data_IF_595203470485
#
_entry.id   IF_595203470485
#
_cell.length_a   1.000
_cell.length_b   1.000
_cell.length_c   1.000
_cell.angle_alpha   90.00
_cell.angle_beta   90.00
_cell.angle_gamma   90.00
#
_symmetry.space_group_name_H-M   'P 1'
#
loop_
_entity.id
_entity.type
_entity.pdbx_description
1 polymer ?
#
# COMPACT_ATOMS: atom_id res chain seq x y z
N UNK A 1 11.28 11.80 -8.88
CA UNK A 1 12.21 11.70 -8.45
C UNK A 1 12.35 11.47 -7.04
N UNK A 2 13.15 10.04 -6.51
CA UNK A 2 13.07 9.77 -5.31
C UNK A 2 13.89 10.56 -4.36
N UNK A 3 13.71 10.99 -2.86
CA UNK A 3 14.74 11.79 -2.02
C UNK A 3 16.13 11.18 -2.49
N UNK A 4 16.19 9.52 -2.29
CA UNK A 4 17.74 9.70 -2.85
C UNK A 4 18.36 9.73 -3.73
N UNK A 5 17.79 10.07 -5.16
CA UNK A 5 18.08 10.80 -6.49
C UNK A 5 18.18 12.19 -6.16
N UNK A 6 18.18 13.05 -4.93
CA UNK A 6 18.11 14.30 -4.48
C UNK A 6 19.22 14.06 -3.80
N UNK A 7 19.71 13.48 -2.84
CA UNK A 7 20.86 13.07 -1.62
C UNK A 7 22.52 13.47 -1.93
N UNK A 8 22.71 14.24 -2.17
CA UNK A 8 24.32 14.39 -2.71
C UNK A 8 24.83 14.36 -1.27
N UNK A 9 24.53 14.18 -0.02
CA UNK A 9 25.50 14.24 1.47
C UNK A 9 25.33 12.71 2.19
N UNK A 10 24.53 11.51 1.12
CA UNK A 10 24.73 9.96 1.53
C UNK A 10 23.92 10.06 2.82
N UNK A 11 22.97 11.19 3.13
CA UNK A 11 22.03 10.47 4.33
C UNK A 11 20.70 10.12 4.00
N UNK A 12 20.64 10.03 2.60
CA UNK A 12 19.13 9.35 2.60
C UNK A 12 19.34 7.89 2.36
N UNK A 13 18.70 6.95 2.53
CA UNK A 13 18.45 5.49 2.64
C UNK A 13 16.99 5.47 1.88
N UNK A 14 17.96 4.74 0.54
CA UNK A 14 16.35 3.61 -0.36
C UNK A 14 15.96 2.74 -0.16
N UNK A 15 14.92 1.94 0.06
CA UNK A 15 14.79 0.66 0.23
C UNK A 15 13.60 0.42 -0.26
N UNK A 16 13.79 -0.78 -1.28
CA UNK A 16 12.78 -1.50 -2.02
C UNK A 16 12.36 -2.86 -2.10
N UNK A 17 11.20 -3.24 -2.27
CA UNK A 17 11.48 -4.93 -1.87
C UNK A 17 10.54 -5.49 -3.42
N UNK A 18 11.02 -6.97 -3.86
CA UNK A 18 10.75 -7.16 -5.09
C UNK A 18 8.78 -8.10 -4.23
N UNK A 19 8.40 -7.96 -3.13
CA UNK A 19 7.42 -8.17 -2.67
C UNK A 19 6.20 -7.87 -3.56
N UNK A 20 6.08 -6.55 -4.13
CA UNK A 20 4.83 -5.66 -4.64
C UNK A 20 4.90 -5.60 -6.25
N UNK A 21 6.25 -6.01 -7.34
CA UNK A 21 6.66 -6.23 -8.39
C UNK A 21 6.88 -7.48 -8.67
N UNK A 22 7.28 -8.46 -7.81
CA UNK A 22 7.88 -10.25 -8.51
C UNK A 22 6.43 -10.68 -7.53
N UNK A 23 7.10 -11.14 -6.10
CA UNK A 23 6.17 -12.06 -5.58
C UNK A 23 6.64 -12.13 -4.27
N UNK A 24 5.31 -11.88 -3.23
CA UNK A 24 5.88 -11.51 -1.96
C UNK A 24 6.35 -12.85 -0.84
N UNK A 25 6.05 -13.75 -1.73
CA UNK A 25 6.81 -14.87 -1.02
C UNK A 25 8.46 -15.39 -1.17
N UNK A 26 9.14 -14.31 -2.09
CA UNK A 26 10.63 -14.62 -2.24
C UNK A 26 11.39 -13.94 -0.90
N UNK A 27 10.51 -12.98 -0.11
CA UNK A 27 11.13 -12.15 0.91
C UNK A 27 12.71 -11.57 0.36
N UNK A 28 12.69 -11.22 -1.21
CA UNK A 28 13.89 -10.21 -1.32
C UNK A 28 13.46 -9.02 -1.19
N UNK A 29 14.31 -7.78 -0.26
CA UNK A 29 14.51 -6.63 -0.69
C UNK A 29 15.93 -6.23 -0.62
N UNK A 30 16.19 -4.91 -0.68
CA UNK A 30 17.45 -4.10 -1.05
C UNK A 30 17.57 -2.69 -0.18
N UNK A 31 18.44 -2.11 -0.01
CA UNK A 31 19.14 -1.05 0.33
C UNK A 31 20.00 -0.30 -0.54
N UNK A 32 19.85 1.16 -0.52
CA UNK A 32 20.52 1.83 -1.26
C UNK A 32 21.08 2.87 -0.48
N UNK A 33 22.22 3.31 0.32
CA UNK A 33 22.65 4.70 0.71
C UNK A 33 23.87 4.96 0.95
N UNK A 34 24.39 6.10 2.26
CA UNK A 34 26.22 5.96 2.31
C UNK A 34 26.68 5.27 2.69
N UNK A 35 28.10 4.80 2.37
CA UNK A 35 28.58 3.47 2.44
C UNK A 35 28.47 3.05 3.93
N UNK A 36 28.68 4.38 4.82
CA UNK A 36 29.18 4.10 6.36
C UNK A 36 27.79 3.56 7.34
N UNK A 37 26.43 4.06 6.12
CA UNK A 37 24.84 3.59 7.40
C UNK A 37 24.85 1.91 6.64
N UNK A 38 24.63 1.97 5.40
CA UNK A 38 24.90 0.32 4.66
C UNK A 38 25.63 -0.60 5.35
N UNK A 39 27.35 -0.11 5.85
CA UNK A 39 27.94 -1.46 6.22
C UNK A 39 27.24 -1.32 7.77
N UNK A 40 26.83 -0.64 8.99
CA UNK A 40 26.11 -0.70 9.66
C UNK A 40 25.20 -1.56 9.94
N UNK A 41 24.01 -1.06 8.76
CA UNK A 41 23.31 -2.46 8.43
C UNK A 41 23.13 -4.14 8.31
N UNK A 42 24.34 -3.69 7.33
CA UNK A 42 25.06 -5.26 7.25
C UNK A 42 25.49 -5.93 8.52
N UNK A 43 26.39 -4.99 9.09
CA UNK A 43 26.80 -5.99 10.87
C UNK A 43 24.96 -6.42 11.54
N UNK A 44 24.00 -5.38 11.25
CA UNK A 44 22.73 -5.65 12.30
C UNK A 44 21.91 -6.94 11.78
N UNK A 45 22.18 -6.58 9.95
CA UNK A 45 21.84 -7.83 9.22
C UNK A 45 21.61 -9.16 9.75
N UNK A 46 23.70 -9.84 9.87
CA UNK A 46 24.01 -10.61 9.94
C UNK A 46 23.62 -11.25 11.58
N UNK A 47 23.81 -10.07 12.40
CA UNK A 47 23.22 -10.14 13.59
C UNK A 47 22.17 -10.82 14.23
N UNK A 48 20.97 -10.16 12.46
CA UNK A 48 19.50 -10.50 13.23
C UNK A 48 19.08 -11.72 12.49
N UNK A 49 19.23 -12.15 11.08
CA UNK A 49 19.41 -13.48 10.50
C UNK A 49 19.93 -14.20 9.20
N UNK A 50 21.35 -13.57 9.50
CA UNK A 50 22.81 -14.05 8.96
C UNK A 50 22.42 -13.68 7.28
N UNK A 51 21.82 -14.15 6.58
CA UNK A 51 21.53 -13.52 5.48
C UNK A 51 20.07 -14.04 4.86
N UNK A 52 19.38 -13.19 3.39
CA UNK A 52 18.27 -13.69 2.84
C UNK A 52 18.63 -14.65 2.26
N UNK A 53 17.83 -15.97 1.77
CA UNK A 53 17.84 -17.16 1.32
C UNK A 53 18.37 -16.76 -0.13
N UNK A 54 19.67 -17.04 -0.10
CA UNK A 54 20.82 -17.03 -1.29
C UNK A 54 19.98 -17.75 -2.61
N UNK A 55 19.07 -18.68 -2.63
CA UNK A 55 18.26 -19.24 -3.79
C UNK A 55 17.10 -18.63 -4.02
N UNK A 56 16.41 -18.04 -3.07
CA UNK A 56 15.71 -16.64 -3.46
C UNK A 56 16.39 -15.63 -4.26
N UNK A 57 17.49 -14.98 -3.31
CA UNK A 57 18.11 -14.06 -4.39
C UNK A 57 18.56 -13.78 -5.63
N UNK A 58 19.30 -15.54 -6.18
CA UNK A 58 19.47 -16.23 -7.45
C UNK A 58 18.39 -16.37 -8.30
N UNK A 59 16.90 -16.51 -7.54
CA UNK A 59 15.94 -16.60 -8.50
C UNK A 59 15.37 -15.42 -8.88
N UNK A 60 15.65 -14.21 -7.99
CA UNK A 60 15.18 -12.45 -8.36
C UNK A 60 16.10 -12.74 -9.39
N UNK A 61 17.54 -12.56 -9.12
CA UNK A 61 18.45 -12.02 -10.07
C UNK A 61 18.28 -12.84 -11.24
N UNK A 62 18.01 -13.81 -11.66
CA UNK A 62 17.91 -14.46 -12.66
C UNK A 62 16.79 -13.99 -13.75
N UNK A 63 15.30 -13.69 -12.81
CA UNK A 63 14.45 -13.01 -13.24
C UNK A 63 14.82 -11.84 -13.64
N UNK A 64 15.57 -10.69 -13.09
CA UNK A 64 15.84 -9.74 -13.50
C UNK A 64 16.55 -9.84 -14.76
N UNK A 65 18.05 -10.25 -14.98
CA UNK A 65 18.67 -10.58 -15.81
C UNK A 65 18.50 -10.94 -17.17
N UNK A 66 17.15 -11.52 -16.96
CA UNK A 66 16.83 -12.22 -17.94
C UNK A 66 15.24 -11.34 -19.25
N UNK A 67 15.38 -10.04 -18.59
CA UNK A 67 14.67 -9.16 -18.84
C UNK A 67 13.19 -9.57 -18.28
N UNK A 68 12.78 -10.66 -17.70
CA UNK A 68 11.59 -11.40 -17.83
C UNK A 68 10.64 -10.07 -16.60
N UNK A 69 11.42 -9.12 -15.76
CA UNK A 69 10.33 -7.81 -14.78
C UNK A 69 9.97 -7.14 -15.85
N UNK A 70 11.30 -7.19 -16.40
CA UNK A 70 10.79 -5.53 -17.62
C UNK A 70 9.77 -6.05 -18.22
N UNK A 71 9.47 -7.15 -18.97
CA UNK A 71 8.17 -7.64 -19.81
C UNK A 71 7.26 -7.64 -18.77
N UNK A 72 7.08 -8.24 -17.30
CA UNK A 72 5.71 -8.27 -16.73
C UNK A 72 5.65 -7.36 -16.16
N UNK A 73 6.03 -5.96 -15.95
CA UNK A 73 6.29 -5.31 -14.99
C UNK A 73 5.05 -4.44 -16.17
N UNK A 74 4.38 -3.98 -16.94
CA UNK A 74 3.41 -3.26 -17.93
C UNK A 74 2.01 -4.08 -17.72
N UNK A 75 2.45 -4.98 -17.58
CA UNK A 75 0.78 -6.15 -17.26
C UNK A 75 0.47 -6.09 -15.64
N UNK A 76 1.01 -6.04 -15.39
CA UNK A 76 0.69 -5.74 -13.86
C UNK A 76 0.22 -4.59 -13.04
N UNK A 77 0.73 -3.59 -14.13
CA UNK A 77 0.63 -2.31 -13.84
C UNK A 77 -1.07 -1.47 -14.53
N UNK A 78 -1.22 -2.55 -15.47
CA UNK A 78 -2.36 -2.88 -16.48
C UNK A 78 -3.23 -3.08 -15.73
N UNK A 79 -3.14 -3.95 -14.76
CA UNK A 79 -3.99 -5.06 -14.07
C UNK A 79 -4.49 -3.74 -13.09
N UNK A 80 -3.42 -3.78 -12.16
CA UNK A 80 -3.80 -2.98 -10.96
C UNK A 80 -4.53 -0.99 -11.60
N UNK A 81 -3.97 -0.70 -12.69
CA UNK A 81 -5.05 0.50 -13.02
C UNK A 81 -6.63 -0.13 -13.14
N UNK A 82 -7.04 -0.89 -13.41
CA UNK A 82 -8.25 -1.46 -14.26
C UNK A 82 -8.83 -1.52 -12.29
N UNK A 83 -8.27 -1.76 -11.59
CA UNK A 83 -8.78 -2.92 -10.26
C UNK A 83 -9.20 -1.13 -9.36
N UNK A 84 -7.73 -0.14 -9.78
CA UNK A 84 -8.01 1.10 -9.06
C UNK A 84 -9.09 1.93 -9.85
N UNK A 85 -9.31 2.07 -11.29
CA UNK A 85 -10.27 2.54 -11.66
C UNK A 85 -12.00 2.30 -11.52
N UNK A 86 -12.18 0.77 -11.44
CA UNK A 86 -12.90 0.33 -10.92
C UNK A 86 -13.70 0.34 -9.39
N UNK A 87 -12.51 0.51 -8.34
CA UNK A 87 -12.68 1.10 -7.32
C UNK A 87 -13.30 2.62 -6.81
N UNK A 88 -12.39 3.45 -7.85
CA UNK A 88 -12.73 5.04 -8.19
C UNK A 88 -14.37 4.98 -8.21
N UNK A 89 -14.31 4.40 -9.97
CA UNK A 89 -15.94 4.16 -9.97
C UNK A 89 -17.20 4.00 -8.78
N UNK A 90 -16.84 2.72 -8.24
CA UNK A 90 -17.45 2.56 -6.63
C UNK A 90 -17.62 3.52 -5.79
N UNK A 91 -16.46 4.15 -5.29
CA UNK A 91 -16.79 5.22 -4.66
C UNK A 91 -17.50 6.50 -5.02
N UNK A 92 -17.38 6.72 -6.50
CA UNK A 92 -18.19 7.94 -6.65
C UNK A 92 -19.48 7.53 -6.57
N UNK A 93 -20.00 6.44 -6.90
CA UNK A 93 -21.01 6.10 -7.06
C UNK A 93 -22.03 5.67 -5.68
N UNK A 94 -21.84 4.97 -4.80
CA UNK A 94 -21.82 4.99 -3.66
C UNK A 94 -21.61 5.34 -2.11
N UNK A 95 -20.71 6.33 -2.26
CA UNK A 95 -20.43 7.34 -0.70
C UNK A 95 -20.69 8.65 -1.14
N UNK A 96 -21.47 9.10 0.15
CA UNK A 96 -21.89 10.02 0.34
C UNK A 96 -20.78 11.44 0.07
N UNK A 97 -20.87 11.83 -1.23
CA UNK A 97 -19.41 12.83 -2.29
C UNK A 97 -19.65 14.33 -0.98
N UNK A 98 -21.02 14.48 -0.35
CA UNK A 98 -20.59 15.88 0.51
C UNK A 98 -20.17 15.64 2.07
N UNK A 99 -19.46 14.72 2.37
CA UNK A 99 -19.14 13.83 3.51
C UNK A 99 -17.90 13.10 3.22
N UNK A 100 -16.94 12.58 2.21
CA UNK A 100 -16.41 11.91 2.03
C UNK A 100 -15.54 12.61 0.78
N UNK A 101 -13.95 12.95 1.10
CA UNK A 101 -13.03 13.15 0.22
C UNK A 101 -12.03 12.39 0.27
N UNK A 102 -11.51 12.27 -0.93
CA UNK A 102 -10.33 11.53 -1.42
C UNK A 102 -9.42 11.34 -2.67
N UNK A 103 -8.08 11.65 -3.05
CA UNK A 103 -7.35 11.96 -4.07
C UNK A 103 -7.34 10.52 -4.47
N UNK A 104 -7.69 10.15 -5.64
CA UNK A 104 -7.33 8.79 -6.68
C UNK A 104 -5.67 8.75 -6.44
N UNK A 105 -5.48 8.00 -6.49
CA UNK A 105 -3.83 7.70 -6.46
C UNK A 105 -3.05 7.43 -7.55
N UNK A 106 -2.22 8.28 -7.81
CA UNK A 106 -1.34 7.85 -8.85
C UNK A 106 -0.65 6.39 -9.14
N UNK A 107 -0.24 5.96 -8.16
CA UNK A 107 0.77 4.70 -7.94
C UNK A 107 0.31 3.91 -6.78
N UNK A 108 0.82 2.72 -6.37
CA UNK A 108 0.70 2.31 -4.64
C UNK A 108 -0.52 1.71 -4.77
N UNK A 109 -1.29 1.12 -4.14
CA UNK A 109 -2.50 -0.32 -4.01
C UNK A 109 -3.32 0.44 -2.71
N UNK A 110 -3.58 1.37 -2.38
CA UNK A 110 -4.88 2.23 -1.26
C UNK A 110 -4.98 3.43 -1.78
N UNK A 111 -6.54 3.69 -2.17
CA UNK A 111 -7.35 5.03 -1.48
C UNK A 111 -7.26 5.43 -0.08
N UNK A 112 -6.79 6.64 0.34
CA UNK A 112 -6.81 7.12 1.04
C UNK A 112 -7.84 8.28 1.64
N UNK A 113 -9.10 7.57 1.98
CA UNK A 113 -10.19 8.34 2.27
C UNK A 113 -10.18 9.24 3.48
N UNK A 114 -10.68 10.34 3.65
CA UNK A 114 -11.13 11.29 4.91
C UNK A 114 -12.60 11.61 5.10
N UNK A 115 -13.32 11.54 6.15
CA UNK A 115 -14.89 11.18 6.63
C UNK A 115 -14.74 11.97 7.85
N UNK A 116 -14.87 13.68 7.46
CA UNK A 116 -15.13 14.23 8.51
C UNK A 116 -16.29 14.33 9.78
N UNK A 117 -15.85 14.27 10.88
CA UNK A 117 -17.01 13.71 12.27
C UNK A 117 -17.11 12.26 12.18
N UNK A 118 -16.57 11.78 11.72
CA UNK A 118 -16.85 9.93 11.81
C UNK A 118 -15.66 9.24 12.08
N UNK A 119 -15.65 8.93 13.52
CA UNK A 119 -14.44 8.03 13.50
C UNK A 119 -13.85 6.91 13.29
N UNK A 120 -12.93 6.71 12.33
CA UNK A 120 -12.51 5.63 11.44
C UNK A 120 -12.37 4.21 12.46
N UNK A 121 -12.36 4.27 14.02
CA UNK A 121 -12.18 3.24 14.43
C UNK A 121 -13.97 2.65 14.74
N UNK A 122 -14.76 3.34 14.82
CA UNK A 122 -16.37 3.17 15.22
C UNK A 122 -16.57 2.62 14.30
N UNK A 123 -16.83 3.69 12.75
CA UNK A 123 -16.99 3.38 11.69
C UNK A 123 -16.40 1.71 11.49
N UNK A 124 -15.23 1.45 11.27
CA UNK A 124 -14.65 -0.11 11.21
C UNK A 124 -15.81 -1.03 11.57
N UNK A 125 -16.48 -0.82 12.90
CA UNK A 125 -16.91 -1.88 13.89
C UNK A 125 -18.42 -1.95 13.16
N UNK A 126 -18.88 -0.84 12.67
CA UNK A 126 -20.09 -1.27 11.63
C UNK A 126 -19.89 -1.71 10.21
N UNK A 127 -19.05 -1.53 9.85
CA UNK A 127 -18.45 -1.85 8.60
C UNK A 127 -17.99 -3.36 8.36
N UNK A 128 -17.62 -4.05 9.62
CA UNK A 128 -17.19 -5.64 10.17
C UNK A 128 -18.21 -6.03 10.06
N UNK A 129 -19.59 -5.73 10.29
CA UNK A 129 -20.56 -5.98 10.60
C UNK A 129 -21.19 -6.21 9.04
N UNK A 130 -20.78 -5.55 7.84
CA UNK A 130 -21.15 -5.71 6.76
C UNK A 130 -20.42 -6.33 6.10
N UNK A 131 -19.42 -6.94 6.69
CA UNK A 131 -18.15 -7.59 5.92
C UNK A 131 -16.98 -7.20 5.09
N UNK A 132 -17.32 -5.67 5.65
CA UNK A 132 -16.55 -4.34 4.93
C UNK A 132 -15.23 -3.93 6.07
N UNK A 133 -13.89 -4.44 5.76
CA UNK A 133 -12.55 -3.91 6.46
C UNK A 133 -11.67 -2.83 5.59
N UNK A 134 -10.88 -2.05 6.60
CA UNK A 134 -10.37 -1.10 6.37
C UNK A 134 -9.42 -0.84 7.40
N UNK A 135 -8.53 -0.46 6.93
CA UNK A 135 -7.35 0.04 8.34
C UNK A 135 -7.51 1.56 8.40
N UNK A 136 -8.08 2.01 9.65
CA UNK A 136 -8.09 3.18 10.30
C UNK A 136 -7.03 4.22 10.32
N UNK A 137 -7.05 5.56 9.88
CA UNK A 137 -5.67 6.67 9.59
C UNK A 137 -4.96 6.75 10.44
N UNK A 138 -5.42 6.56 12.34
CA UNK A 138 -4.30 6.68 13.07
C UNK A 138 -3.81 5.62 13.06
N UNK A 139 -3.71 4.40 12.71
CA UNK A 139 -2.48 3.80 12.67
C UNK A 139 -1.19 4.15 11.95
N UNK A 140 -1.27 5.24 10.96
CA UNK A 140 0.03 5.90 10.42
C UNK A 140 0.40 6.97 10.80
N UNK A 141 0.10 7.41 11.75
CA UNK A 141 0.61 8.39 12.55
C UNK A 141 1.48 8.15 13.64
N UNK A 142 2.67 8.40 13.67
CA UNK A 142 3.37 8.02 14.27
C UNK A 142 3.30 8.25 16.02
N UNK A 143 2.91 9.49 16.23
CA UNK A 143 2.48 9.55 17.82
C UNK A 143 0.90 9.38 18.47
N UNK A 144 0.20 8.59 17.58
CA UNK A 144 -0.67 8.55 17.51
C UNK A 144 -2.75 9.24 17.70
N UNK A 145 -1.59 10.13 17.27
CA UNK A 145 -2.56 12.07 17.25
C UNK A 145 -3.42 12.31 16.44
N UNK A 146 -3.43 11.18 15.07
CA UNK A 146 -4.11 12.13 14.00
C UNK A 146 -4.83 10.84 13.41
N UNK A 147 -5.24 11.21 12.10
CA UNK A 147 -6.06 10.43 11.30
C UNK A 147 -7.08 9.38 11.59
N UNK A 148 -7.60 10.03 12.27
CA UNK A 148 -8.82 9.99 13.35
C UNK A 148 -10.15 9.74 12.68
N UNK A 149 -10.54 10.49 11.35
CA UNK A 149 -11.50 10.45 10.72
C UNK A 149 -10.86 9.57 9.05
N UNK A 150 -9.84 9.04 9.17
CA UNK A 150 -9.10 8.31 7.90
C UNK A 150 -9.47 7.23 7.96
N UNK A 151 -9.76 6.60 6.27
CA UNK A 151 -9.64 5.40 6.13
C UNK A 151 -8.48 5.21 4.77
N UNK A 152 -7.69 3.98 5.58
CA UNK A 152 -6.80 3.55 4.10
C UNK A 152 -7.93 1.86 3.40
N UNK A 153 -8.14 2.02 2.22
CA UNK A 153 -8.60 1.07 1.47
C UNK A 153 -7.64 0.52 0.43
N UNK A 154 -7.32 -0.70 0.14
CA UNK A 154 -6.97 -1.90 -0.65
C UNK A 154 -7.89 -1.92 -1.80
N UNK A 155 -7.48 -1.70 -3.30
CA UNK A 155 -7.91 -2.07 -4.20
C UNK A 155 -6.84 -3.49 -4.85
N UNK A 156 -6.47 -4.36 -4.50
CA UNK A 156 -5.96 -5.11 -5.51
C UNK A 156 -6.34 -6.54 -5.03
N UNK A 157 -6.75 -6.99 -4.11
CA UNK A 157 -7.26 -8.11 -3.48
C UNK A 157 -8.63 -7.98 -4.04
N UNK A 158 -10.01 -7.39 -4.38
CA UNK A 158 -11.29 -7.79 -4.55
C UNK A 158 -11.30 -7.83 -6.36
N UNK A 159 -12.14 -8.41 -6.63
CA UNK A 159 -13.02 -7.84 -7.67
C UNK A 159 -13.34 -6.80 -7.71
N UNK A 160 -13.68 -6.56 -9.30
CA UNK A 160 -14.40 -5.28 -9.31
C UNK A 160 -15.76 -5.21 -9.11
N UNK A 161 -16.54 -6.17 -9.04
CA UNK A 161 -17.77 -6.51 -8.26
C UNK A 161 -17.84 -6.69 -7.10
N UNK A 162 -16.94 -7.17 -6.22
CA UNK A 162 -16.89 -7.21 -4.62
C UNK A 162 -16.23 -5.67 -4.44
N UNK A 163 -15.86 -4.95 -4.72
CA UNK A 163 -15.22 -3.65 -4.87
C UNK A 163 -16.41 -2.74 -4.84
N UNK A 164 -17.24 -2.90 -5.68
CA UNK A 164 -18.36 -2.45 -5.92
C UNK A 164 -19.48 -2.18 -4.85
N UNK A 165 -19.41 -3.70 -4.53
CA UNK A 165 -20.57 -4.36 -3.09
C UNK A 165 -19.84 -3.55 -1.82
N UNK A 166 -18.81 -3.90 -1.79
CA UNK A 166 -17.90 -3.45 -0.39
C UNK A 166 -18.45 -1.91 -0.05
N UNK A 167 -17.88 -1.34 -1.11
CA UNK A 167 -17.74 0.19 -1.03
C UNK A 167 -19.44 0.73 -0.90
N UNK A 168 -20.39 0.12 -1.67
CA UNK A 168 -21.93 0.36 -1.33
C UNK A 168 -22.12 0.07 0.52
N UNK A 169 -21.91 -0.77 0.61
CA UNK A 169 -21.72 -1.23 2.39
C UNK A 169 -21.04 -0.54 3.27
N UNK A 170 -20.31 0.56 2.71
CA UNK A 170 -18.92 1.31 3.62
C UNK A 170 -20.52 2.46 2.87
N UNK A 171 -20.56 2.75 2.16
CA UNK A 171 -21.46 4.01 2.05
C UNK A 171 -22.97 3.98 3.02
N UNK A 172 -23.03 2.78 2.93
CA UNK A 172 -24.46 2.71 4.33
C UNK A 172 -23.69 2.70 5.58
N UNK A 173 -22.83 2.24 6.17
CA UNK A 173 -22.23 2.20 7.14
C UNK A 173 -22.32 3.85 7.27
N UNK A 174 -21.47 5.00 6.61
CA UNK A 174 -21.23 6.84 6.85
C UNK A 174 -22.42 6.91 7.32
N UNK A 175 -23.78 6.53 6.11
CA UNK A 175 -24.81 7.21 6.28
C UNK A 175 -25.74 6.88 7.64
N UNK A 176 -25.48 5.73 8.17
CA UNK A 176 -25.99 5.26 9.36
C UNK A 176 -25.10 5.87 10.60
N UNK A 177 -24.18 6.61 10.48
CA UNK A 177 -23.38 6.72 11.43
C UNK A 177 -23.57 8.82 11.67
N UNK A 178 -24.45 8.71 13.00
CA UNK A 178 -25.00 9.59 13.30
C UNK A 178 -23.79 10.67 14.61
#
# INVERSE_FOLDING_TARGET
>A
PSLYSMDDNGLVVFSSTFSKILAPGTRVAWCAGGREIIEKMTVLKENTDTCTSVVAQALVWEYCRLGYLDAFLPNIIDHYRKKRDGMETALRKHLPLERVSWQKPKGGFFYWLNVPGVPAEQLLKMALEKKVAFVPGNAFYPTGTGGFNNLRMCFTFASTEMADLGVRYLGEAIREFE
#
